data_IF_795516120911
#
_entry.id   IF_795516120911
#
_cell.length_a   1.000
_cell.length_b   1.000
_cell.length_c   1.000
_cell.angle_alpha   90.00
_cell.angle_beta   90.00
_cell.angle_gamma   90.00
#
_symmetry.space_group_name_H-M   'P 1'
#
loop_
_entity.id
_entity.type
_entity.pdbx_description
1 polymer ?
#
# COMPACT_ATOMS: atom_id res chain seq x y z
N UNK A 1 5.25 4.99 10.37
CA UNK A 1 4.54 4.18 10.27
C UNK A 1 5.06 2.87 11.19
N UNK A 2 4.47 2.41 12.76
CA UNK A 2 4.84 1.36 13.12
C UNK A 2 3.54 -0.25 12.81
N UNK A 3 3.71 -0.96 13.92
CA UNK A 3 2.79 -1.86 13.98
C UNK A 3 1.24 -1.52 13.80
N UNK A 4 -0.16 -2.17 13.47
CA UNK A 4 -1.46 -1.29 13.13
C UNK A 4 -2.06 -1.94 12.05
N UNK A 5 -3.19 -1.69 12.43
CA UNK A 5 -4.38 -2.53 11.62
C UNK A 5 -3.85 -2.19 10.16
N UNK A 6 -3.17 -1.33 9.23
CA UNK A 6 -3.06 -0.92 7.57
C UNK A 6 -1.78 -2.59 7.38
N UNK A 7 -2.05 -2.45 6.08
CA UNK A 7 -1.45 -3.73 4.72
C UNK A 7 0.26 -3.54 5.82
N UNK A 8 0.81 -1.99 5.50
CA UNK A 8 2.38 -2.01 6.42
C UNK A 8 2.23 -2.14 7.49
N UNK A 9 1.39 -1.89 8.73
CA UNK A 9 1.45 -2.17 10.21
C UNK A 9 1.27 -3.49 10.19
N UNK A 10 0.55 -4.16 9.39
CA UNK A 10 0.15 -5.48 10.12
C UNK A 10 1.45 -7.00 9.79
N UNK A 11 2.27 -6.49 8.48
CA UNK A 11 3.75 -6.54 7.73
C UNK A 11 5.09 -6.51 9.56
N UNK A 12 4.54 -5.00 9.90
CA UNK A 12 5.37 -4.88 10.58
C UNK A 12 5.10 -5.59 12.03
N UNK A 13 4.17 -5.71 12.83
CA UNK A 13 3.81 -6.39 13.60
C UNK A 13 4.04 -7.95 13.37
N UNK A 14 3.74 -7.98 12.25
CA UNK A 14 4.26 -10.22 12.12
C UNK A 14 5.77 -10.18 12.04
N UNK A 15 6.23 -9.14 11.56
CA UNK A 15 8.38 -8.89 11.34
C UNK A 15 8.69 -8.99 12.91
N UNK A 16 7.88 -7.87 13.59
CA UNK A 16 8.35 -7.58 15.08
C UNK A 16 8.32 -8.91 16.11
N UNK A 17 6.96 -9.72 16.07
CA UNK A 17 6.61 -11.13 16.25
C UNK A 17 8.04 -11.90 15.94
N UNK A 18 7.72 -11.97 14.99
CA UNK A 18 8.94 -13.62 14.38
C UNK A 18 10.39 -13.34 14.66
N UNK A 19 10.90 -11.87 15.32
CA UNK A 19 12.23 -11.41 14.88
C UNK A 19 12.26 -11.00 16.42
N UNK A 20 11.38 -11.69 17.58
CA UNK A 20 11.36 -11.03 19.06
C UNK A 20 12.53 -12.11 19.89
N UNK A 21 12.62 -13.19 19.43
CA UNK A 21 13.51 -13.92 20.00
C UNK A 21 15.05 -14.32 19.17
N UNK A 22 15.51 -12.94 18.64
CA UNK A 22 16.72 -12.66 18.14
C UNK A 22 16.84 -11.46 18.32
N UNK A 23 18.28 -10.80 18.45
CA UNK A 23 19.47 -10.03 18.70
C UNK A 23 18.59 -8.36 17.43
N UNK A 24 17.54 -8.51 17.40
CA UNK A 24 17.11 -7.00 16.98
C UNK A 24 16.42 -6.31 17.47
N UNK A 25 16.92 -4.62 17.12
CA UNK A 25 16.10 -3.82 18.00
C UNK A 25 15.31 -3.08 17.46
N UNK A 26 13.86 -2.37 17.61
CA UNK A 26 12.66 -2.13 17.06
C UNK A 26 12.92 -0.88 17.15
N UNK A 27 12.35 0.15 15.96
CA UNK A 27 12.90 1.73 16.71
C UNK A 27 11.39 1.85 15.41
N UNK A 28 10.06 2.44 15.67
CA UNK A 28 9.22 3.40 15.29
C UNK A 28 8.78 4.40 15.79
N UNK A 29 8.07 4.90 15.26
CA UNK A 29 7.10 6.03 15.56
C UNK A 29 5.23 5.43 16.10
N UNK A 30 5.08 5.81 16.98
CA UNK A 30 3.81 5.67 17.89
C UNK A 30 2.60 5.89 16.95
N UNK A 31 1.62 4.57 16.58
CA UNK A 31 0.17 5.49 15.58
C UNK A 31 -0.16 6.47 16.74
N UNK A 32 -0.41 8.01 16.55
CA UNK A 32 -1.02 8.36 16.86
C UNK A 32 -2.76 8.68 16.56
N UNK A 33 -3.15 8.89 17.80
CA UNK A 33 -4.86 8.57 17.67
C UNK A 33 -5.11 9.92 16.34
N UNK A 34 -6.25 9.97 16.08
CA UNK A 34 -6.85 10.89 14.82
C UNK A 34 -7.08 12.68 15.88
N UNK A 35 -6.23 13.36 15.11
CA UNK A 35 -6.84 14.53 15.48
C UNK A 35 -7.83 15.44 15.51
N UNK A 36 -8.31 14.74 14.28
CA UNK A 36 -9.23 15.18 13.46
C UNK A 36 -10.53 14.57 13.86
N UNK A 37 -10.82 13.59 14.38
CA UNK A 37 -11.52 12.74 15.21
C UNK A 37 -11.93 13.84 16.78
N UNK A 38 -10.70 14.06 17.19
CA UNK A 38 -10.58 13.88 18.65
C UNK A 38 -11.14 16.14 18.45
N UNK A 39 -11.04 16.33 17.35
CA UNK A 39 -11.59 17.83 17.50
C UNK A 39 -13.10 17.99 17.18
N UNK A 40 -13.33 16.77 16.07
CA UNK A 40 -14.89 16.30 15.78
C UNK A 40 -15.63 15.74 17.29
N UNK A 41 -14.92 15.34 17.95
CA UNK A 41 -15.77 14.85 19.19
C UNK A 41 -15.72 15.85 20.23
N UNK A 42 -15.15 17.18 19.76
CA UNK A 42 -15.03 18.13 21.49
C UNK A 42 -13.83 17.79 22.48
N UNK A 43 -13.18 16.53 22.21
CA UNK A 43 -12.32 16.14 23.38
C UNK A 43 -10.92 17.32 23.25
N UNK A 44 -10.92 18.22 23.83
CA UNK A 44 -9.96 19.37 23.59
C UNK A 44 -8.43 19.31 24.56
N UNK A 45 -8.82 18.66 25.26
CA UNK A 45 -8.11 18.52 26.65
C UNK A 45 -7.36 17.03 26.23
N UNK A 46 -7.89 16.38 25.41
CA UNK A 46 -7.27 14.98 25.02
C UNK A 46 -6.31 15.64 23.72
N UNK A 47 -6.82 16.25 23.01
CA UNK A 47 -6.61 16.94 21.96
C UNK A 47 -4.88 17.70 22.14
N UNK A 48 -4.89 18.39 23.03
CA UNK A 48 -3.83 19.38 23.78
C UNK A 48 -2.91 18.13 24.17
N UNK A 49 -2.81 17.07 24.90
CA UNK A 49 -1.90 16.17 25.23
C UNK A 49 -1.74 15.03 24.42
N UNK A 50 -3.13 15.10 23.35
CA UNK A 50 -2.15 14.16 22.50
C UNK A 50 -1.19 14.64 21.26
N UNK A 51 -1.14 16.44 21.41
CA UNK A 51 -0.57 17.07 20.26
C UNK A 51 0.65 16.94 21.58
N UNK A 52 0.88 17.10 22.85
CA UNK A 52 2.15 17.33 23.27
C UNK A 52 3.07 16.43 23.07
N UNK A 53 2.08 14.50 23.79
CA UNK A 53 2.70 13.44 23.77
C UNK A 53 3.70 13.08 22.04
N UNK A 54 2.82 13.62 21.25
CA UNK A 54 3.74 13.63 19.55
C UNK A 54 4.92 14.25 19.73
N UNK A 55 5.02 15.85 19.90
CA UNK A 55 5.87 16.43 19.72
C UNK A 55 7.45 16.03 20.79
N UNK A 56 6.50 15.56 22.08
CA UNK A 56 7.72 14.69 22.78
C UNK A 56 8.31 13.57 21.89
N UNK A 57 7.00 12.53 21.81
CA UNK A 57 7.80 11.59 21.33
C UNK A 57 8.87 11.27 19.70
N UNK A 58 8.05 12.51 18.82
CA UNK A 58 9.32 12.49 17.91
C UNK A 58 10.35 13.70 18.15
N UNK A 59 10.99 14.07 19.54
CA UNK A 59 12.03 14.42 20.02
C UNK A 59 12.88 13.31 20.39
N UNK A 60 12.19 12.26 21.31
CA UNK A 60 12.63 11.00 21.94
C UNK A 60 13.16 9.98 20.91
N UNK A 61 12.12 9.86 19.68
CA UNK A 61 12.77 9.03 18.18
C UNK A 61 13.93 9.63 17.78
N UNK A 62 13.59 11.22 17.34
CA UNK A 62 14.91 11.43 16.99
C UNK A 62 16.46 11.62 17.46
N UNK A 63 15.86 11.41 18.70
CA UNK A 63 17.10 11.55 19.65
C UNK A 63 17.70 10.18 19.77
N UNK A 64 17.12 8.84 19.80
CA UNK A 64 17.36 7.87 19.46
C UNK A 64 18.29 7.50 18.31
N UNK A 65 17.65 7.29 16.95
CA UNK A 65 18.19 7.66 16.22
C UNK A 65 19.19 8.54 15.99
N UNK A 66 19.91 9.53 16.39
CA UNK A 66 20.73 9.89 16.56
C UNK A 66 22.45 9.14 16.76
N UNK A 67 21.90 7.96 17.80
CA UNK A 67 23.02 7.53 18.00
C UNK A 67 23.55 6.01 17.30
N UNK A 68 22.39 6.07 16.47
CA UNK A 68 22.53 4.54 15.88
C UNK A 68 23.64 4.56 15.00
N UNK A 69 24.64 4.02 14.53
CA UNK A 69 25.88 4.08 13.93
C UNK A 69 26.45 2.63 13.64
N UNK A 70 26.65 2.54 12.31
CA UNK A 70 28.08 0.99 12.38
C UNK A 70 27.19 0.28 12.43
N UNK A 71 25.79 0.08 12.09
CA UNK A 71 25.12 -1.14 12.24
C UNK A 71 24.47 -1.54 10.78
N UNK A 72 23.61 -2.48 10.77
CA UNK A 72 23.22 -2.54 10.04
C UNK A 72 21.26 -2.67 10.28
N UNK A 73 20.80 -1.66 9.04
CA UNK A 73 19.52 -1.25 9.57
C UNK A 73 18.63 -1.70 8.41
N UNK A 74 17.25 -1.97 8.64
CA UNK A 74 16.16 -2.22 7.72
C UNK A 74 14.99 -0.99 7.70
N UNK A 75 15.14 -0.49 7.02
CA UNK A 75 14.23 0.77 6.97
C UNK A 75 13.07 0.32 6.30
N UNK A 76 11.66 0.38 6.67
CA UNK A 76 10.47 0.30 5.98
C UNK A 76 9.66 1.85 5.46
N UNK A 77 9.30 2.28 4.96
CA UNK A 77 8.86 3.15 4.50
C UNK A 77 9.71 4.39 4.83
N UNK A 78 11.11 4.64 4.27
CA UNK A 78 11.55 6.35 4.31
C UNK A 78 11.16 7.29 4.63
N UNK A 79 9.78 7.91 3.61
CA UNK A 79 8.48 9.08 3.76
C UNK A 79 8.31 9.25 5.57
N UNK A 80 7.62 7.64 6.16
CA UNK A 80 7.28 8.00 7.09
C UNK A 80 8.63 8.13 8.55
N UNK A 81 9.80 8.13 8.22
CA UNK A 81 10.75 8.41 9.26
C UNK A 81 11.33 9.68 8.87
N UNK A 82 11.04 10.13 7.83
CA UNK A 82 11.18 11.23 7.59
C UNK A 82 12.82 10.87 6.52
N UNK A 83 12.99 11.98 5.70
CA UNK A 83 14.17 11.92 4.46
C UNK A 83 15.27 12.06 4.80
N UNK A 84 15.05 13.36 6.05
CA UNK A 84 16.40 13.79 6.61
C UNK A 84 17.08 12.76 7.56
N UNK A 85 16.19 12.05 8.23
CA UNK A 85 16.37 11.33 9.09
C UNK A 85 17.18 10.10 8.47
N UNK A 86 16.35 9.80 7.65
CA UNK A 86 17.01 8.54 6.56
C UNK A 86 18.34 8.91 5.86
N UNK A 87 18.48 10.06 5.18
CA UNK A 87 19.40 10.12 4.70
C UNK A 87 20.81 10.02 6.01
N UNK A 88 20.72 10.52 7.01
CA UNK A 88 21.40 10.86 8.04
C UNK A 88 21.72 9.17 8.40
N UNK A 89 21.18 8.85 8.87
CA UNK A 89 21.19 7.04 8.87
C UNK A 89 22.21 6.15 7.90
N UNK A 90 21.91 6.55 6.68
CA UNK A 90 22.58 5.90 5.12
C UNK A 90 23.74 6.76 5.27
N UNK A 91 24.33 7.46 5.84
CA UNK A 91 25.90 8.41 5.85
C UNK A 91 26.69 7.16 6.80
N UNK A 92 26.34 6.91 7.61
CA UNK A 92 26.45 6.00 8.99
C UNK A 92 26.60 4.71 9.32
N UNK A 93 25.70 3.81 8.14
CA UNK A 93 24.69 2.50 8.59
C UNK A 93 24.99 1.83 7.46
N UNK A 94 24.57 0.34 7.19
CA UNK A 94 24.28 -0.04 6.09
C UNK A 94 23.00 -0.25 6.08
N UNK A 95 22.28 0.49 5.33
CA UNK A 95 21.08 0.47 4.88
C UNK A 95 20.37 -0.80 3.94
N UNK A 96 19.44 -1.20 4.39
CA UNK A 96 18.29 -2.28 3.29
C UNK A 96 16.92 -1.88 4.08
N UNK A 97 16.80 -0.96 2.09
CA UNK A 97 15.37 -0.42 2.33
C UNK A 97 14.56 -1.75 1.56
N UNK A 98 13.49 -1.67 2.19
CA UNK A 98 12.15 -2.28 2.15
C UNK A 98 10.95 -1.90 1.18
N UNK A 99 10.88 -1.95 0.08
CA UNK A 99 10.27 -1.29 -1.05
C UNK A 99 8.99 -1.68 -0.73
N UNK A 100 8.04 -0.96 -0.27
CA UNK A 100 6.64 -0.93 0.30
C UNK A 100 5.73 -0.60 -0.90
N UNK A 101 5.87 0.35 -2.02
CA UNK A 101 5.19 0.77 -2.89
C UNK A 101 5.93 1.86 -4.14
N UNK A 102 5.98 1.85 -4.85
CA UNK A 102 6.76 2.97 -5.94
C UNK A 102 6.88 4.48 -5.30
N UNK A 103 7.11 4.67 -4.26
CA UNK A 103 7.68 6.17 -3.62
C UNK A 103 9.03 6.52 -3.74
N UNK A 104 9.86 5.36 -4.59
CA UNK A 104 10.98 5.70 -4.70
C UNK A 104 11.67 6.37 -5.94
N UNK A 105 10.54 6.30 -7.07
CA UNK A 105 10.34 7.31 -8.04
C UNK A 105 9.34 8.42 -8.07
N UNK A 106 8.02 7.59 -7.66
CA UNK A 106 6.56 8.38 -7.66
C UNK A 106 5.98 9.13 -6.71
N UNK A 107 5.84 10.05 -6.37
CA UNK A 107 5.69 11.37 -5.61
C UNK A 107 4.30 11.05 -4.65
N UNK A 108 3.56 10.51 -5.70
CA UNK A 108 2.21 9.85 -4.91
C UNK A 108 2.29 8.31 -4.40
N UNK A 109 3.51 7.99 -4.65
CA UNK A 109 3.68 6.07 -4.11
C UNK A 109 3.01 4.87 -4.90
N UNK A 110 1.61 5.65 -5.14
CA UNK A 110 1.10 4.74 -6.19
C UNK A 110 1.02 5.44 -7.69
N UNK A 111 1.72 4.86 -8.81
CA UNK A 111 2.47 5.61 -9.59
C UNK A 111 1.39 5.22 -10.49
N UNK A 112 0.00 6.35 -10.35
CA UNK A 112 -1.28 6.05 -11.21
C UNK A 112 -1.26 7.71 -12.01
N UNK A 113 -1.73 7.71 -12.88
CA UNK A 113 -1.57 9.26 -13.56
C UNK A 113 -2.97 9.94 -13.14
N UNK A 114 -2.65 10.95 -12.74
CA UNK A 114 -3.72 12.11 -11.94
C UNK A 114 -4.91 12.27 -12.88
N UNK A 115 -5.06 12.06 -14.38
CA UNK A 115 -5.56 12.48 -15.44
C UNK A 115 -6.50 11.56 -15.87
N UNK A 116 -5.35 10.12 -16.42
CA UNK A 116 -5.73 9.30 -17.10
C UNK A 116 -6.50 7.74 -16.24
N UNK A 117 -6.07 7.75 -15.01
CA UNK A 117 -6.18 7.16 -14.21
C UNK A 117 -5.78 6.06 -14.01
N UNK A 118 -4.56 5.74 -14.96
CA UNK A 118 -4.23 4.41 -15.69
C UNK A 118 -2.49 4.57 -14.87
N UNK A 119 -1.93 3.37 -14.68
CA UNK A 119 -0.67 2.97 -14.52
C UNK A 119 0.17 4.29 -15.00
N UNK A 120 1.10 4.91 -14.71
CA UNK A 120 2.00 6.25 -14.84
C UNK A 120 3.78 5.78 -14.76
N UNK A 121 4.79 5.82 -15.37
CA UNK A 121 5.73 5.36 -15.55
C UNK A 121 6.84 6.43 -16.07
N UNK A 122 6.07 7.83 -16.18
CA UNK A 122 6.76 9.07 -16.41
C UNK A 122 7.49 9.66 -15.73
N UNK A 123 7.51 9.49 -13.98
CA UNK A 123 8.65 9.61 -13.31
C UNK A 123 9.96 8.68 -13.09
N UNK A 124 9.68 7.70 -13.55
CA UNK A 124 11.38 6.68 -13.76
C UNK A 124 12.29 7.13 -14.69
N UNK A 125 13.50 7.09 -14.26
CA UNK A 125 14.21 7.82 -14.88
C UNK A 125 14.79 9.30 -14.36
N UNK A 126 13.60 9.68 -14.91
CA UNK A 126 13.94 11.61 -14.89
C UNK A 126 12.75 12.01 -14.03
N UNK A 127 11.92 11.69 -13.00
CA UNK A 127 11.69 12.20 -12.16
C UNK A 127 11.18 13.79 -12.23
N UNK A 128 9.89 13.57 -13.39
CA UNK A 128 8.98 14.46 -14.26
C UNK A 128 7.77 13.85 -13.55
N UNK A 129 7.38 14.66 -12.41
CA UNK A 129 5.86 14.60 -12.32
C UNK A 129 4.81 15.01 -12.75
N UNK A 130 3.84 14.63 -13.52
CA UNK A 130 2.69 16.07 -13.83
C UNK A 130 2.20 16.88 -12.28
N UNK A 131 1.68 18.48 -13.03
CA UNK A 131 1.86 19.18 -12.22
C UNK A 131 0.65 19.17 -11.00
N UNK A 132 -0.30 18.10 -11.35
CA UNK A 132 -1.50 17.78 -10.17
C UNK A 132 -0.86 16.72 -9.65
N UNK A 133 0.28 16.13 -9.54
CA UNK A 133 0.75 14.80 -8.66
C UNK A 133 1.08 15.56 -7.57
N UNK A 134 -0.16 15.06 -6.15
CA UNK A 134 0.45 15.88 -5.09
C UNK A 134 1.08 14.64 -4.61
N UNK A 135 2.43 15.00 -3.67
CA UNK A 135 3.00 13.78 -2.43
C UNK A 135 2.10 13.43 -1.62
N UNK A 136 1.64 11.97 -1.87
CA UNK A 136 1.43 10.96 -1.15
C UNK A 136 2.04 9.88 -0.17
N UNK A 137 2.17 9.53 0.83
CA UNK A 137 0.62 9.38 2.00
C UNK A 137 1.51 10.65 2.53
N UNK A 138 2.58 11.57 2.71
CA UNK A 138 3.15 12.11 3.35
C UNK A 138 3.07 13.45 2.70
N UNK A 139 1.96 14.36 3.24
CA UNK A 139 2.10 16.08 2.48
C UNK A 139 3.50 16.93 2.94
N UNK A 140 4.21 17.20 1.67
CA UNK A 140 4.88 17.91 1.14
C UNK A 140 4.65 18.69 0.03
N UNK A 141 5.50 19.78 0.08
CA UNK A 141 5.56 20.47 -1.33
C UNK A 141 6.05 19.63 -2.38
N UNK A 142 5.44 19.35 -3.71
CA UNK A 142 5.84 18.71 -5.23
C UNK A 142 7.85 18.83 -5.41
N UNK A 143 7.97 19.84 -5.05
CA UNK A 143 9.51 20.36 -5.34
C UNK A 143 10.03 19.72 -4.17
N UNK A 144 9.99 19.38 -2.92
CA UNK A 144 10.35 19.25 -1.89
C UNK A 144 10.76 17.72 -1.89
N UNK A 145 9.38 16.89 -2.18
CA UNK A 145 9.54 15.41 -2.45
C UNK A 145 10.53 15.32 -3.67
N UNK A 146 10.09 15.67 -4.56
CA UNK A 146 11.25 15.75 -5.82
C UNK A 146 12.84 15.78 -5.79
N UNK A 147 13.47 16.54 -4.56
CA UNK A 147 14.42 17.00 -4.01
C UNK A 147 15.14 15.77 -3.51
N UNK A 148 13.99 15.15 -2.58
CA UNK A 148 14.17 14.03 -1.91
C UNK A 148 14.48 12.78 -2.31
N UNK A 149 13.86 12.75 -3.38
CA UNK A 149 13.85 11.33 -5.04
C UNK A 149 15.19 11.30 -5.34
N UNK A 150 15.61 12.57 -5.72
CA UNK A 150 16.56 13.17 -6.59
C UNK A 150 18.64 12.61 -5.53
N UNK A 151 17.80 13.22 -4.69
CA UNK A 151 19.06 12.46 -3.44
C UNK A 151 18.73 10.89 -3.11
N UNK A 152 17.76 10.39 -2.96
CA UNK A 152 17.49 8.92 -3.11
C UNK A 152 18.08 8.44 -4.45
N UNK A 153 17.85 8.95 -5.58
CA UNK A 153 18.67 8.16 -6.68
C UNK A 153 20.39 8.57 -6.82
N UNK A 154 20.94 9.73 -5.92
CA UNK A 154 22.05 9.88 -5.80
C UNK A 154 22.72 9.27 -5.02
N UNK A 155 21.91 8.76 -3.87
CA UNK A 155 22.73 7.74 -2.82
C UNK A 155 22.23 6.05 -2.98
N UNK A 156 21.70 5.73 -4.46
CA UNK A 156 21.03 4.66 -4.79
C UNK A 156 22.00 3.37 -4.42
N UNK A 157 23.55 3.65 -5.12
CA UNK A 157 24.24 2.79 -4.98
C UNK A 157 24.83 2.10 -3.09
N UNK A 158 24.26 2.97 -2.26
CA UNK A 158 24.94 2.88 -0.78
C UNK A 158 23.55 2.04 -0.31
N UNK A 159 22.55 2.06 -0.76
CA UNK A 159 21.40 0.80 -0.54
C UNK A 159 21.69 -0.12 -1.15
N UNK A 160 21.54 -1.53 0.13
CA UNK A 160 20.82 -2.40 -0.81
C UNK A 160 19.24 -2.70 -0.68
N UNK A 161 18.62 -2.82 -1.90
CA UNK A 161 16.88 -2.48 -1.85
C UNK A 161 16.99 -3.86 -2.15
N UNK A 162 15.68 -4.15 -0.90
CA UNK A 162 14.85 -5.08 -0.41
C UNK A 162 13.14 -5.40 -1.32
N UNK A 163 13.45 -6.06 -2.71
CA UNK A 163 11.85 -5.75 -3.33
C UNK A 163 10.95 -7.15 -2.79
N UNK A 164 10.05 -6.96 -3.34
CA UNK A 164 8.92 -8.13 -3.04
C UNK A 164 8.69 -8.97 -4.28
N UNK A 165 8.95 -8.62 -5.28
CA UNK A 165 8.85 -9.34 -6.89
C UNK A 165 9.97 -9.10 -8.17
N UNK A 166 9.83 -10.06 -8.99
CA UNK A 166 11.18 -9.68 -10.15
C UNK A 166 10.74 -8.05 -10.36
N UNK A 167 9.57 -8.22 -10.82
CA UNK A 167 8.40 -6.85 -11.45
C UNK A 167 9.25 -5.65 -10.94
N UNK A 168 9.53 -5.54 -9.72
CA UNK A 168 9.23 -4.20 -8.54
C UNK A 168 11.14 -3.77 -8.90
N UNK A 169 11.95 -5.08 -8.77
CA UNK A 169 12.87 -5.30 -9.21
C UNK A 169 13.87 -4.65 -9.91
N UNK A 170 12.71 -4.97 -11.27
CA UNK A 170 13.05 -4.27 -12.94
C UNK A 170 12.86 -2.90 -12.51
N UNK A 171 11.82 -2.09 -12.25
CA UNK A 171 11.81 -0.96 -11.87
C UNK A 171 12.59 -0.17 -10.71
N UNK A 172 13.30 -0.97 -10.19
CA UNK A 172 14.58 -0.03 -9.52
C UNK A 172 15.68 0.00 -10.18
N UNK A 173 15.87 -0.75 -11.17
CA UNK A 173 17.09 -1.06 -11.55
C UNK A 173 16.73 -0.03 -13.04
N UNK A 174 15.27 -0.05 -13.73
CA UNK A 174 15.04 1.16 -14.52
C UNK A 174 15.27 2.58 -13.88
N UNK A 175 14.94 2.41 -12.76
CA UNK A 175 15.24 4.04 -12.29
C UNK A 175 16.64 4.62 -11.79
N UNK A 176 16.81 3.63 -11.02
CA UNK A 176 18.74 4.10 -10.27
C UNK A 176 19.45 3.48 -11.04
N UNK A 177 19.62 2.39 -12.59
CA UNK A 177 20.69 1.95 -13.41
C UNK A 177 20.90 0.56 -12.78
N UNK A 178 21.26 -0.23 -13.57
CA UNK A 178 21.78 -1.57 -13.03
C UNK A 178 23.07 -1.85 -12.21
N UNK A 179 23.87 -1.01 -11.51
CA UNK A 179 24.82 -1.00 -10.65
C UNK A 179 23.97 -1.13 -9.15
N UNK A 180 22.44 -0.98 -9.29
CA UNK A 180 21.93 -1.12 -7.95
C UNK A 180 22.05 -2.54 -7.36
N UNK A 181 22.09 -2.34 -5.80
CA UNK A 181 21.97 -3.56 -5.34
C UNK A 181 20.36 -3.91 -4.62
N UNK A 182 19.78 -5.08 -5.61
CA UNK A 182 18.36 -5.43 -5.38
C UNK A 182 18.50 -7.14 -5.37
N UNK A 183 17.76 -7.07 -3.77
CA UNK A 183 17.50 -8.45 -3.81
C UNK A 183 16.33 -8.85 -3.64
N UNK A 184 15.51 -9.83 -4.50
CA UNK A 184 14.25 -10.14 -4.27
C UNK A 184 13.81 -10.93 -2.86
N UNK A 185 12.60 -10.68 -1.72
CA UNK A 185 12.97 -11.29 -0.54
C UNK A 185 11.60 -11.68 -0.35
N UNK A 186 10.15 -11.09 -1.53
CA UNK A 186 8.89 -11.62 -1.57
C UNK A 186 8.12 -10.70 -0.20
N UNK A 187 6.83 -10.83 0.34
CA UNK A 187 5.99 -10.36 1.01
C UNK A 187 5.22 -11.41 2.26
N UNK A 188 5.63 -11.40 3.01
CA UNK A 188 4.82 -12.04 4.71
C UNK A 188 3.09 -12.11 4.02
N UNK A 189 3.26 -13.01 3.54
CA UNK A 189 1.97 -13.45 3.86
C UNK A 189 1.36 -14.70 4.24
N UNK A 190 1.94 -14.85 5.41
CA UNK A 190 1.48 -16.32 6.14
C UNK A 190 -0.24 -16.40 6.82
N UNK A 191 -1.01 -15.06 6.75
CA UNK A 191 -2.15 -15.14 6.83
C UNK A 191 -3.15 -15.87 5.42
N UNK A 192 -2.47 -16.18 4.62
CA UNK A 192 -3.34 -16.66 3.42
C UNK A 192 -2.87 -18.33 3.40
N UNK A 193 -4.36 -18.48 3.91
CA UNK A 193 -4.11 -19.96 3.77
C UNK A 193 -5.34 -20.53 2.50
N UNK A 194 -4.09 -21.55 1.62
CA UNK A 194 -5.30 -22.20 0.31
C UNK A 194 -6.49 -22.60 1.11
N UNK A 195 -7.36 -23.30 0.33
CA UNK A 195 -8.62 -23.87 0.74
C UNK A 195 -8.36 -25.23 -0.10
N UNK A 196 -8.46 -25.81 0.66
CA UNK A 196 -8.75 -27.20 0.22
C UNK A 196 -9.71 -27.32 -0.51
N UNK A 197 -9.78 -28.28 -1.74
CA UNK A 197 -11.02 -27.59 -3.16
C UNK A 197 -12.42 -28.81 -2.58
N UNK A 198 -12.79 -28.38 -1.65
CA UNK A 198 -14.37 -28.09 -1.68
C UNK A 198 -15.26 -27.63 -2.26
N UNK A 199 -15.36 -27.27 -3.08
CA UNK A 199 -16.74 -26.42 -4.04
C UNK A 199 -17.94 -26.89 -3.41
N UNK A 200 -18.27 -26.67 -1.94
CA UNK A 200 -19.66 -26.72 -2.28
C UNK A 200 -20.26 -25.53 -2.92
N UNK A 201 -21.56 -26.05 -3.36
CA UNK A 201 -22.25 -24.99 -4.28
C UNK A 201 -22.77 -24.36 -3.34
N UNK A 202 -22.19 -23.31 -3.07
CA UNK A 202 -22.60 -21.90 -2.38
C UNK A 202 -23.56 -21.39 -2.92
N UNK A 203 -24.31 -20.75 -2.46
CA UNK A 203 -25.99 -19.62 -2.76
C UNK A 203 -24.83 -18.29 -2.98
N UNK A 204 -24.60 -17.88 -3.87
CA UNK A 204 -24.00 -16.43 -3.79
C UNK A 204 -24.69 -15.37 -3.57
N UNK A 205 -24.35 -14.38 -2.93
CA UNK A 205 -25.11 -12.85 -2.24
C UNK A 205 -24.41 -12.22 -2.84
N UNK A 206 -23.62 -12.17 -3.79
CA UNK A 206 -23.61 -11.15 -4.61
C UNK A 206 -22.59 -11.54 -5.80
N UNK A 207 -22.82 -11.10 -7.16
CA UNK A 207 -22.64 -11.41 -8.45
C UNK A 207 -20.68 -11.05 -8.57
N UNK A 208 -20.33 -9.58 -8.55
CA UNK A 208 -19.43 -8.92 -8.07
C UNK A 208 -18.89 -8.39 -7.11
N UNK A 209 -17.31 -8.98 -6.56
CA UNK A 209 -17.27 -8.40 -5.34
C UNK A 209 -15.86 -7.32 -5.33
N UNK A 210 -16.13 -6.33 -4.92
CA UNK A 210 -14.78 -5.07 -4.87
C UNK A 210 -14.01 -6.04 -3.73
N UNK A 211 -12.56 -6.64 -3.91
CA UNK A 211 -11.41 -6.65 -2.81
C UNK A 211 -10.59 -5.43 -3.08
N UNK A 212 -10.51 -4.54 -2.04
CA UNK A 212 -9.55 -3.30 -1.74
C UNK A 212 -9.89 -2.27 -1.16
N UNK A 213 -9.52 -1.19 -0.71
CA UNK A 213 -9.65 -0.02 -0.24
C UNK A 213 -10.22 0.80 -1.52
N UNK A 214 -11.09 1.45 -1.09
CA UNK A 214 -11.99 2.50 -2.36
C UNK A 214 -11.11 3.82 -2.71
N UNK A 215 -10.29 3.65 -3.31
CA UNK A 215 -9.27 4.21 -3.88
C UNK A 215 -9.02 4.09 -5.06
N UNK A 216 -9.09 5.23 -5.32
CA UNK A 216 -8.09 5.95 -7.27
C UNK A 216 -7.47 4.39 -7.90
N UNK A 217 -6.17 4.85 -7.09
CA UNK A 217 -5.49 3.78 -7.53
C UNK A 217 -5.38 2.16 -7.28
N UNK A 218 -6.82 1.69 -6.43
CA UNK A 218 -7.28 0.29 -6.31
C UNK A 218 -8.77 0.40 -7.37
N UNK A 219 -9.06 1.16 -8.64
CA UNK A 219 -9.53 0.94 -9.03
C UNK A 219 -11.16 0.97 -9.15
N UNK A 220 -11.48 1.74 -7.50
CA UNK A 220 -12.55 2.35 -7.26
C UNK A 220 -13.70 2.42 -8.38
N UNK A 221 -13.08 3.56 -8.91
CA UNK A 221 -13.88 4.27 -10.23
C UNK A 221 -14.18 3.11 -11.60
N UNK A 222 -13.25 2.44 -11.65
CA UNK A 222 -13.59 1.30 -12.86
C UNK A 222 -14.65 0.59 -11.99
N UNK A 223 -14.35 -0.18 -10.81
CA UNK A 223 -15.29 -1.08 -10.21
C UNK A 223 -17.06 -0.33 -10.33
N UNK A 224 -17.19 0.97 -9.97
CA UNK A 224 -18.12 2.18 -10.05
C UNK A 224 -19.18 2.11 -11.59
N UNK A 225 -17.89 2.28 -12.52
CA UNK A 225 -18.44 2.52 -13.86
C UNK A 225 -18.74 1.02 -14.68
N UNK A 226 -18.19 -0.06 -14.17
CA UNK A 226 -18.73 -1.20 -14.14
C UNK A 226 -20.43 -1.56 -13.82
N UNK A 227 -20.34 -1.16 -12.13
CA UNK A 227 -21.70 -1.29 -12.03
C UNK A 227 -23.14 -0.65 -12.47
N UNK A 228 -22.73 0.31 -13.25
CA UNK A 228 -23.68 1.35 -14.18
C UNK A 228 -23.69 0.68 -15.10
N UNK A 229 -22.87 0.08 -15.94
CA UNK A 229 -23.32 -0.37 -16.97
C UNK A 229 -23.72 -1.89 -17.58
N UNK A 230 -23.53 -2.90 -16.01
CA UNK A 230 -24.07 -3.73 -15.27
C UNK A 230 -25.30 -3.85 -14.56
N UNK A 231 -26.73 -3.16 -14.90
CA UNK A 231 -27.22 -2.71 -14.16
C UNK A 231 -28.22 -4.10 -13.57
N UNK A 232 -28.45 -5.19 -13.86
CA UNK A 232 -28.97 -6.64 -13.75
C UNK A 232 -27.98 -7.17 -12.76
N UNK A 233 -26.68 -7.15 -12.63
CA UNK A 233 -26.04 -7.53 -11.48
C UNK A 233 -25.54 -6.83 -10.01
N UNK A 234 -25.27 -7.67 -8.96
CA UNK A 234 -25.77 -7.60 -7.71
C UNK A 234 -23.62 -6.92 -7.43
N UNK A 235 -23.45 -5.59 -6.89
CA UNK A 235 -21.95 -5.24 -6.90
C UNK A 235 -22.15 -5.15 -5.37
N UNK A 236 -20.87 -5.74 -4.87
CA UNK A 236 -20.30 -5.55 -3.37
C UNK A 236 -19.07 -4.92 -3.07
N UNK A 237 -19.01 -3.49 -2.54
CA UNK A 237 -18.25 -3.14 -1.83
C UNK A 237 -18.01 -3.22 -0.19
N UNK A 238 -16.72 -3.65 0.53
CA UNK A 238 -16.60 -4.11 1.91
C UNK A 238 -16.13 -2.40 2.34
N UNK A 239 -16.48 -1.38 2.29
CA UNK A 239 -16.64 -0.31 2.66
C UNK A 239 -17.86 0.56 3.02
N UNK A 240 -17.79 1.79 3.70
CA UNK A 240 -19.83 2.44 3.77
C UNK A 240 -19.28 3.29 2.50
N UNK A 241 -20.76 3.73 2.03
CA UNK A 241 -21.37 4.22 1.71
C UNK A 241 -20.53 5.86 1.24
N UNK A 242 -20.39 6.40 2.51
CA UNK A 242 -19.60 7.52 2.92
C UNK A 242 -18.50 8.04 2.49
N UNK A 243 -17.27 7.04 2.60
CA UNK A 243 -16.29 6.87 2.37
C UNK A 243 -15.79 6.40 0.62
N UNK A 244 -16.79 5.71 0.06
CA UNK A 244 -16.75 5.52 -1.75
C UNK A 244 -17.60 7.00 -1.87
N UNK A 245 -18.06 7.77 -1.09
CA UNK A 245 -18.31 9.41 -1.80
C UNK A 245 -17.34 10.21 -1.34
N UNK A 246 -16.25 10.12 -0.83
CA UNK A 246 -15.14 10.93 -0.51
C UNK A 246 -14.38 10.81 -1.85
N UNK A 247 -14.26 9.48 -2.98
CA UNK A 247 -13.50 9.54 -3.81
C UNK A 247 -14.49 9.89 -5.51
N UNK A 248 -15.40 9.16 -5.23
CA UNK A 248 -16.37 9.77 -6.03
C UNK A 248 -18.13 10.73 -5.66
N UNK A 249 -17.88 11.64 -6.37
CA UNK A 249 -18.97 12.99 -5.77
C UNK A 249 -20.13 12.44 -6.35
N UNK A 250 -19.97 11.73 -7.63
CA UNK A 250 -21.46 11.50 -8.32
C UNK A 250 -22.27 10.51 -7.50
N UNK A 251 -23.87 10.56 -7.85
CA UNK A 251 -24.50 9.47 -7.69
C UNK A 251 -24.25 8.11 -8.01
N UNK A 252 -24.10 7.18 -6.83
CA UNK A 252 -24.13 5.84 -6.76
C UNK A 252 -25.08 4.51 -7.82
N UNK A 253 -24.45 3.91 -8.34
CA UNK A 253 -25.16 2.68 -8.78
C UNK A 253 -26.11 2.24 -7.70
N UNK A 254 -27.47 2.08 -8.04
CA UNK A 254 -28.30 1.32 -7.18
C UNK A 254 -28.46 -0.05 -6.83
N UNK A 255 -27.37 -0.56 -7.62
CA UNK A 255 -27.63 -2.23 -7.70
C UNK A 255 -25.80 -2.52 -7.05
N UNK A 256 -25.06 -1.37 -6.04
CA UNK A 256 -24.31 -1.38 -5.34
C UNK A 256 -24.54 -1.54 -4.06
N UNK A 257 -24.07 -2.63 -3.08
CA UNK A 257 -24.35 -3.02 -1.91
C UNK A 257 -23.20 -2.70 -1.24
N UNK A 258 -23.03 -2.05 0.28
CA UNK A 258 -22.09 -1.05 0.77
C UNK A 258 -22.20 -1.94 2.17
N UNK A 259 -21.13 -2.48 2.50
CA UNK A 259 -20.92 -3.20 4.34
C UNK A 259 -19.37 -2.55 5.09
N UNK A 260 -19.30 -2.02 5.76
CA UNK A 260 -18.10 -1.54 6.49
C UNK A 260 -17.43 -3.13 7.34
N UNK A 261 -16.78 -3.94 6.87
CA UNK A 261 -16.41 -5.14 7.11
C UNK A 261 -14.86 -5.20 6.94
N UNK A 262 -14.17 -6.05 7.35
CA UNK A 262 -12.61 -6.95 7.14
C UNK A 262 -12.53 -8.29 6.71
N UNK A 263 -11.66 -8.58 6.28
CA UNK A 263 -11.49 -10.15 6.21
C UNK A 263 -11.82 -10.89 7.40
N UNK A 264 -11.39 -10.41 8.54
CA UNK A 264 -11.85 -11.28 9.99
C UNK A 264 -13.52 -11.32 10.09
N UNK A 265 -14.23 -10.20 9.76
CA UNK A 265 -15.45 -9.68 9.87
C UNK A 265 -16.63 -10.06 9.22
N UNK A 266 -16.22 -10.97 7.99
CA UNK A 266 -17.02 -11.92 7.01
C UNK A 266 -16.58 -11.03 5.32
N UNK A 267 -15.72 -10.27 5.35
CA UNK A 267 -15.44 -10.33 4.26
C UNK A 267 -15.08 -11.43 3.28
N UNK A 268 -14.40 -12.62 3.74
CA UNK A 268 -13.96 -13.61 3.62
C UNK A 268 -14.82 -14.60 3.12
N UNK A 269 -15.99 -14.82 3.57
CA UNK A 269 -17.16 -15.45 3.24
C UNK A 269 -18.01 -14.65 1.75
N UNK A 270 -17.96 -13.87 1.94
CA UNK A 270 -18.46 -13.25 0.73
C UNK A 270 -17.65 -13.48 -0.14
N UNK A 271 -16.18 -13.05 -0.57
CA UNK A 271 -15.29 -13.34 -1.19
C UNK A 271 -15.29 -14.75 -1.90
N UNK A 272 -15.59 -15.73 -0.70
CA UNK A 272 -15.77 -17.27 -1.24
C UNK A 272 -16.83 -17.80 -2.12
N UNK A 273 -18.02 -16.97 -1.62
CA UNK A 273 -19.54 -16.96 -2.26
C UNK A 273 -19.74 -15.85 -3.53
N UNK A 274 -18.91 -14.90 -3.50
CA UNK A 274 -18.68 -14.28 -5.21
C UNK A 274 -18.68 -15.17 -6.21
N UNK A 275 -19.48 -14.76 -7.74
CA UNK A 275 -19.02 -15.23 -8.98
C UNK A 275 -17.86 -15.00 -9.32
N UNK A 276 -17.43 -13.51 -8.79
CA UNK A 276 -16.77 -12.85 -9.66
C UNK A 276 -15.77 -12.29 -8.64
N UNK A 277 -14.42 -11.87 -8.32
CA UNK A 277 -14.19 -10.88 -7.49
C UNK A 277 -13.10 -10.33 -8.09
N UNK A 278 -13.29 -8.87 -8.30
CA UNK A 278 -12.21 -7.78 -9.03
C UNK A 278 -11.68 -7.00 -7.73
N UNK A 279 -10.12 -6.52 -8.44
CA UNK A 279 -9.06 -6.56 -7.99
C UNK A 279 -8.52 -5.31 -8.76
N UNK A 280 -9.21 -4.28 -9.30
CA UNK A 280 -8.68 -3.59 -10.40
C UNK A 280 -7.60 -2.55 -10.12
N UNK A 281 -6.38 -3.33 -9.28
CA UNK A 281 -5.19 -2.08 -9.48
C UNK A 281 -4.68 -1.41 -9.92
N UNK A 282 -4.86 -0.24 -10.31
CA UNK A 282 -4.44 0.64 -11.53
C UNK A 282 -3.23 0.97 -11.54
N UNK A 283 -2.27 0.34 -10.60
CA UNK A 283 -0.33 1.07 -10.61
C UNK A 283 0.55 -0.38 -10.64
N UNK A 284 1.55 -0.44 -10.78
CA UNK A 284 2.79 -1.54 -10.48
C UNK A 284 2.24 -2.07 -9.40
N UNK A 285 1.62 -2.66 -9.00
CA UNK A 285 1.20 -3.14 -7.15
C UNK A 285 2.57 -4.00 -7.37
N UNK A 286 3.62 -4.07 -5.93
CA UNK A 286 4.44 -5.20 -5.98
C UNK A 286 3.93 -6.48 -5.52
N UNK A 287 3.23 -6.66 -3.81
CA UNK A 287 2.14 -7.50 -4.22
C UNK A 287 1.32 -6.76 -3.47
N UNK A 288 0.13 -7.22 -4.08
CA UNK A 288 -1.33 -6.93 -3.77
C UNK A 288 -1.94 -7.65 -3.06
N UNK A 289 -1.73 -7.74 -1.58
CA UNK A 289 -2.50 -9.02 -0.71
C UNK A 289 -4.01 -8.75 -0.95
N UNK A 290 -5.03 -7.81 -0.84
CA UNK A 290 -6.15 -7.93 -2.12
C UNK A 290 -6.20 -9.02 -2.59
N UNK A 291 -5.21 -9.16 -4.05
CA UNK A 291 -5.35 -10.10 -4.80
C UNK A 291 -5.22 -11.10 -4.72
N UNK A 292 -3.75 -11.44 -4.03
CA UNK A 292 -3.51 -12.58 -3.12
C UNK A 292 -4.49 -13.55 -2.63
N UNK A 293 -5.29 -12.81 -1.55
CA UNK A 293 -6.23 -13.21 -0.91
C UNK A 293 -7.57 -13.98 -1.55
N UNK A 294 -7.97 -13.14 -2.34
CA UNK A 294 -9.16 -13.34 -3.70
C UNK A 294 -8.43 -14.59 -4.22
N UNK A 295 -7.62 -14.57 -5.01
CA UNK A 295 -6.86 -15.82 -5.97
C UNK A 295 -6.81 -17.17 -4.59
N UNK A 296 -7.10 -17.06 -3.65
CA UNK A 296 -6.18 -18.20 -2.57
C UNK A 296 -7.89 -18.81 -2.36
N UNK A 297 -8.98 -17.91 -2.58
CA UNK A 297 -10.08 -18.08 -1.45
C UNK A 297 -11.37 -18.41 -2.89
N UNK A 298 -11.02 -18.01 -4.01
CA UNK A 298 -12.09 -17.75 -5.10
C UNK A 298 -11.36 -18.57 -6.51
N UNK A 299 -11.93 -18.83 -7.32
CA UNK A 299 -11.42 -19.46 -8.56
C UNK A 299 -11.58 -18.58 -9.81
N UNK A 300 -12.68 -17.38 -9.41
CA UNK A 300 -12.88 -16.41 -10.17
C UNK A 300 -12.40 -14.83 -10.07
N UNK A 301 -11.00 -14.57 -10.35
CA UNK A 301 -10.18 -13.16 -9.84
C UNK A 301 -10.19 -12.78 -11.20
N UNK A 302 -10.35 -11.49 -11.32
CA UNK A 302 -10.00 -10.81 -12.13
C UNK A 302 -9.28 -9.57 -11.76
N UNK A 303 -8.38 -8.96 -12.72
CA UNK A 303 -7.60 -7.72 -11.99
C UNK A 303 -7.32 -6.76 -13.40
N UNK A 304 -6.90 -5.85 -13.49
CA UNK A 304 -6.21 -4.89 -14.67
C UNK A 304 -4.74 -4.98 -14.72
N UNK A 305 -4.73 -5.28 -16.15
CA UNK A 305 -3.38 -5.48 -16.40
C UNK A 305 -2.62 -4.29 -16.21
N UNK A 306 -0.98 -4.01 -15.34
CA UNK A 306 -0.41 -3.48 -15.53
C UNK A 306 0.88 -3.50 -15.91
N UNK A 307 1.97 -2.72 -16.64
CA UNK A 307 3.21 -3.10 -17.28
C UNK A 307 4.31 -3.59 -15.99
N UNK A 308 4.61 -3.50 -14.91
CA UNK A 308 5.01 -4.62 -13.77
C UNK A 308 4.73 -4.79 -12.82
N UNK A 309 3.34 -5.13 -12.66
CA UNK A 309 2.35 -5.42 -11.48
C UNK A 309 2.30 -6.69 -11.73
N UNK A 310 2.44 -7.12 -10.44
CA UNK A 310 2.41 -8.39 -9.46
C UNK A 310 1.63 -9.95 -9.98
N UNK A 311 0.21 -9.03 -10.71
CA UNK A 311 -0.57 -10.22 -11.49
C UNK A 311 0.33 -10.68 -12.59
N UNK A 312 1.27 -10.02 -13.29
CA UNK A 312 2.32 -10.73 -14.71
C UNK A 312 2.79 -12.28 -13.94
N UNK A 313 3.58 -12.02 -12.77
CA UNK A 313 4.36 -13.10 -11.74
C UNK A 313 3.21 -13.97 -11.09
N UNK A 314 2.19 -14.09 -11.13
CA UNK A 314 1.39 -15.36 -10.25
C UNK A 314 0.83 -15.80 -11.08
N UNK A 315 1.02 -17.32 -10.68
CA UNK A 315 0.47 -18.46 -11.74
C UNK A 315 -0.73 -18.31 -11.09
N UNK A 316 -1.44 -18.16 -10.19
CA UNK A 316 -2.77 -18.05 -9.46
C UNK A 316 -3.47 -17.54 -9.88
N UNK A 317 -3.03 -15.88 -11.03
CA UNK A 317 -4.24 -15.43 -11.22
C UNK A 317 -3.82 -15.34 -12.94
N UNK A 318 -5.51 -16.04 -13.29
CA UNK A 318 -5.28 -16.70 -14.51
C UNK A 318 -5.97 -15.15 -15.45
N UNK A 319 -6.75 -14.80 -14.72
CA UNK A 319 -7.79 -13.80 -15.57
C UNK A 319 -7.36 -12.57 -15.56
N UNK A 320 -6.92 -12.20 -16.79
CA UNK A 320 -6.71 -10.46 -16.44
C UNK A 320 -7.63 -9.65 -17.39
N UNK A 321 -8.03 -8.96 -16.56
CA UNK A 321 -9.29 -7.38 -17.18
C UNK A 321 -8.30 -6.26 -18.76
N UNK A 322 -8.66 -6.71 -19.60
CA UNK A 322 -8.00 -5.82 -20.89
C UNK A 322 -8.73 -4.43 -20.25
#
# INVERSE_FOLDING_TARGET
>A
IGPGPSGVGRLMSNLVIKLNNKDYNYVYRRNPLSLRKLKTEKKYMTLLLEISKRKLNNIFFNFKILFIKNTKIIIIHPQTIGYDLFFRLLKYNRIFLYVMDNSFFCVRSYNVHPILENECLQCIDKLSPHEECDPSPVLMSQTKNIKHLENLKKYSKNIIFLSQNKNQSLLLKLHFGNSVKVRIIGMDTNEIKSKNEEHLYHITKYDIVFHGKPLIAKGILYFIKLAAILPELSFFIPDTKENVKLVFNADLPSNIFFKNITWETGLLEIVEKAKLVINPSLWSAPIEGALVKSAAHNSNVATVESKYGYEKESSMIRNHLR
#
